data_IF_714898245784
#
_entry.id   IF_714898245784
#
_cell.length_a   1.000
_cell.length_b   1.000
_cell.length_c   1.000
_cell.angle_alpha   90.00
_cell.angle_beta   90.00
_cell.angle_gamma   90.00
#
_symmetry.space_group_name_H-M   'P 1'
#
loop_
_entity.id
_entity.type
_entity.pdbx_description
1 polymer ?
#
# COMPACT_ATOMS: atom_id res chain seq x y z
N UNK A 1 5.40 -25.65 1.52
CA UNK A 1 6.36 -24.13 1.18
C UNK A 1 5.48 -24.21 -0.33
N UNK A 2 4.78 -23.05 -0.04
CA UNK A 2 3.82 -22.85 -1.16
C UNK A 2 5.35 -21.69 -2.00
N UNK A 3 5.55 -22.30 -3.53
CA UNK A 3 5.91 -21.41 -4.21
C UNK A 3 5.70 -20.20 -5.02
N UNK A 4 6.84 -19.41 -5.70
CA UNK A 4 5.91 -18.31 -6.43
C UNK A 4 5.32 -19.04 -7.42
N UNK A 5 5.45 -19.91 -7.98
CA UNK A 5 4.34 -20.23 -9.23
C UNK A 5 2.76 -20.22 -8.41
N UNK A 6 2.64 -20.91 -7.28
CA UNK A 6 1.20 -20.39 -6.68
C UNK A 6 0.81 -19.44 -6.48
N UNK A 7 1.75 -18.13 -6.25
CA UNK A 7 1.50 -16.79 -6.18
C UNK A 7 0.88 -15.96 -7.32
N UNK A 8 1.76 -16.26 -8.15
CA UNK A 8 1.59 -15.72 -9.81
C UNK A 8 0.55 -16.55 -10.10
N UNK A 9 0.15 -18.11 -10.13
CA UNK A 9 -1.39 -18.29 -10.63
C UNK A 9 -2.59 -17.94 -9.93
N UNK A 10 -2.41 -17.37 -8.42
CA UNK A 10 -3.29 -16.80 -7.71
C UNK A 10 -3.69 -15.44 -8.27
N UNK A 11 -2.40 -14.78 -8.35
CA UNK A 11 -2.82 -13.44 -9.00
C UNK A 11 -3.27 -13.63 -10.43
N UNK A 12 -2.92 -14.61 -11.26
CA UNK A 12 -3.06 -14.34 -12.43
C UNK A 12 -4.71 -14.61 -12.49
N UNK A 13 -5.67 -14.90 -11.78
CA UNK A 13 -7.05 -14.56 -11.79
C UNK A 13 -7.62 -13.88 -11.59
N UNK A 14 -7.29 -12.76 -11.27
CA UNK A 14 -7.53 -11.07 -11.44
C UNK A 14 -7.78 -10.77 -12.79
N UNK A 15 -8.92 -9.92 -13.04
CA UNK A 15 -9.45 -9.40 -14.13
C UNK A 15 -8.57 -8.65 -14.11
N UNK A 16 -7.27 -8.47 -15.14
CA UNK A 16 -6.35 -7.30 -16.25
C UNK A 16 -7.15 -6.20 -16.56
N UNK A 17 -8.24 -6.20 -17.07
CA UNK A 17 -8.94 -5.11 -17.79
C UNK A 17 -9.62 -4.43 -17.38
N UNK A 18 -9.82 -4.96 -15.70
CA UNK A 18 -10.56 -3.81 -14.50
C UNK A 18 -9.33 -3.49 -13.99
N UNK A 19 -8.17 -4.10 -13.24
CA UNK A 19 -7.34 -3.94 -12.96
C UNK A 19 -6.47 -1.85 -13.23
N UNK A 20 -6.63 -2.57 -14.71
CA UNK A 20 -5.98 -1.47 -15.63
C UNK A 20 -6.67 -0.57 -15.97
N UNK A 21 -7.98 -0.73 -16.01
CA UNK A 21 -9.07 0.56 -16.05
C UNK A 21 -9.03 1.22 -14.61
N UNK A 22 -8.94 0.92 -13.29
CA UNK A 22 -8.86 1.35 -11.98
C UNK A 22 -7.06 1.79 -12.06
N UNK A 23 -6.56 1.70 -12.22
CA UNK A 23 -5.27 2.32 -12.62
C UNK A 23 -5.34 3.69 -13.42
N UNK A 24 -5.40 3.27 -14.46
CA UNK A 24 -5.63 4.48 -15.69
C UNK A 24 -6.52 5.62 -15.07
N UNK A 25 -8.00 5.14 -13.83
CA UNK A 25 -8.51 5.92 -13.47
C UNK A 25 -7.19 6.79 -12.15
N UNK A 26 -6.85 6.13 -11.11
CA UNK A 26 -5.78 6.67 -10.37
C UNK A 26 -4.47 7.34 -11.20
N UNK A 27 -3.76 7.05 -11.86
CA UNK A 27 -2.96 7.78 -12.80
C UNK A 27 -3.25 8.90 -13.41
N UNK A 28 -4.88 9.15 -14.04
CA UNK A 28 -5.25 10.47 -14.79
C UNK A 28 -5.64 11.36 -13.35
N UNK A 29 -5.78 11.04 -12.58
CA UNK A 29 -6.36 11.60 -11.16
C UNK A 29 -4.98 13.04 -10.45
N UNK A 30 -4.17 11.49 -10.00
CA UNK A 30 -2.50 12.13 -9.62
C UNK A 30 -1.92 12.69 -10.58
N UNK A 31 -2.27 12.87 -11.77
CA UNK A 31 -1.56 13.56 -13.29
C UNK A 31 -0.94 15.24 -12.99
N UNK A 32 0.08 15.26 -12.36
CA UNK A 32 0.78 16.83 -12.04
C UNK A 32 1.41 17.42 -12.63
N UNK A 33 1.53 18.46 -12.80
CA UNK A 33 2.57 18.86 -13.91
C UNK A 33 4.06 18.47 -13.38
N UNK A 34 5.18 18.12 -14.62
CA UNK A 34 6.01 18.03 -13.67
C UNK A 34 6.37 16.21 -13.69
N UNK A 35 5.26 15.77 -13.20
CA UNK A 35 4.98 14.07 -13.22
C UNK A 35 6.61 13.30 -14.31
N UNK A 36 7.17 12.57 -13.61
CA UNK A 36 7.75 11.42 -14.52
C UNK A 36 7.06 10.97 -16.04
N UNK A 37 5.53 10.58 -15.71
CA UNK A 37 4.59 10.30 -16.39
C UNK A 37 4.14 11.22 -17.79
N UNK A 38 4.14 11.98 -17.21
CA UNK A 38 3.84 13.25 -18.53
C UNK A 38 5.59 14.07 -19.27
N UNK A 39 6.28 13.36 -18.77
CA UNK A 39 7.81 13.85 -19.32
C UNK A 39 8.00 12.38 -20.09
N UNK A 40 7.25 11.25 -20.20
CA UNK A 40 7.74 10.37 -20.97
C UNK A 40 6.61 10.86 -21.96
N UNK A 41 5.27 11.42 -21.92
CA UNK A 41 4.29 11.43 -23.11
C UNK A 41 4.79 12.19 -23.94
N UNK A 42 5.50 13.60 -23.21
CA UNK A 42 6.04 14.70 -23.74
C UNK A 42 7.16 14.63 -25.04
N UNK A 43 7.47 13.86 -24.63
CA UNK A 43 9.38 13.00 -25.22
C UNK A 43 8.84 11.84 -26.16
N UNK A 44 7.62 11.11 -26.04
CA UNK A 44 7.30 10.41 -27.04
C UNK A 44 6.36 11.30 -28.47
N UNK A 45 5.98 12.53 -28.05
CA UNK A 45 5.35 13.45 -28.74
C UNK A 45 6.08 14.70 -29.29
N UNK A 46 6.79 14.87 -30.02
CA UNK A 46 7.43 16.04 -30.79
C UNK A 46 6.47 17.54 -30.65
N UNK A 47 7.03 17.71 -30.04
CA UNK A 47 5.96 19.51 -30.21
C UNK A 47 5.75 19.75 -29.06
N UNK A 48 5.72 19.29 -27.89
CA UNK A 48 5.24 19.20 -26.71
C UNK A 48 6.23 20.22 -25.87
N UNK A 49 5.92 20.73 -24.60
CA UNK A 49 7.10 21.75 -23.61
C UNK A 49 7.94 20.28 -23.34
N UNK A 50 9.28 20.90 -23.08
CA UNK A 50 10.36 19.83 -22.08
C UNK A 50 9.76 19.23 -20.79
N UNK A 51 10.12 18.14 -19.97
CA UNK A 51 9.24 18.30 -18.46
C UNK A 51 9.22 19.37 -17.96
N UNK A 52 8.29 19.50 -17.71
CA UNK A 52 8.01 20.62 -16.41
C UNK A 52 7.13 21.86 -16.61
N UNK A 53 6.69 22.31 -17.96
CA UNK A 53 5.99 23.09 -18.59
C UNK A 53 4.47 22.56 -19.52
N UNK A 54 4.68 21.08 -19.06
CA UNK A 54 3.10 20.75 -19.97
C UNK A 54 2.32 20.78 -19.41
N UNK A 55 0.74 21.21 -19.35
CA UNK A 55 -0.10 20.83 -18.87
C UNK A 55 -1.27 20.43 -19.85
N UNK A 56 -1.78 19.12 -19.62
CA UNK A 56 -2.51 18.37 -20.25
C UNK A 56 -3.77 19.19 -21.12
N UNK A 57 -4.43 19.92 -20.05
CA UNK A 57 -5.46 20.94 -20.68
C UNK A 57 -5.03 22.32 -21.43
N UNK A 58 -3.62 22.32 -21.56
CA UNK A 58 -3.35 24.03 -22.44
C UNK A 58 -3.70 22.97 -23.80
N UNK A 59 -3.70 21.52 -24.15
CA UNK A 59 -3.14 21.22 -25.34
C UNK A 59 -4.61 19.75 -25.48
N UNK A 60 -5.76 20.23 -25.77
CA UNK A 60 -7.18 19.61 -25.95
C UNK A 60 -7.09 18.68 -27.51
N UNK A 61 -6.16 19.05 -28.10
CA UNK A 61 -6.11 18.55 -29.30
C UNK A 61 -5.14 16.58 -28.95
N UNK A 62 -4.64 16.92 -28.13
CA UNK A 62 -4.09 16.03 -27.75
C UNK A 62 -4.33 14.91 -26.34
N UNK A 63 -5.35 15.47 -26.32
CA UNK A 63 -6.08 14.27 -25.24
C UNK A 63 -6.70 13.16 -25.42
N UNK A 64 -7.15 12.90 -26.58
CA UNK A 64 -7.20 11.40 -27.18
C UNK A 64 -6.03 10.83 -27.13
N UNK A 65 -4.59 11.29 -27.10
CA UNK A 65 -3.59 10.35 -27.45
C UNK A 65 -2.87 10.45 -26.11
N UNK A 66 -2.96 11.23 -25.22
CA UNK A 66 -2.85 11.27 -24.09
C UNK A 66 -3.34 9.93 -22.87
N UNK A 67 -4.81 10.03 -23.22
CA UNK A 67 -5.95 8.85 -22.72
C UNK A 67 -5.49 7.50 -23.15
N UNK A 68 -4.83 7.38 -24.25
CA UNK A 68 -4.50 5.89 -24.75
C UNK A 68 -3.00 5.82 -24.26
N UNK A 69 -2.04 6.65 -23.92
CA UNK A 69 -0.77 6.22 -23.53
C UNK A 69 -0.80 6.30 -21.93
N UNK A 70 -1.50 6.60 -21.01
CA UNK A 70 -2.54 6.51 -19.79
C UNK A 70 -2.64 5.48 -19.69
N UNK A 71 -3.56 4.60 -20.45
CA UNK A 71 -4.02 3.30 -20.76
C UNK A 71 -3.30 2.46 -20.70
N UNK A 72 -2.15 2.00 -22.04
CA UNK A 72 -1.01 1.53 -21.98
C UNK A 72 -0.11 1.32 -21.09
N UNK A 73 -0.03 3.11 -20.82
CA UNK A 73 1.32 2.81 -19.38
C UNK A 73 0.29 2.35 -18.03
N UNK A 74 -0.69 2.29 -17.73
CA UNK A 74 -1.46 1.62 -16.95
C UNK A 74 -1.58 0.34 -16.88
N UNK A 75 -1.68 -0.69 -17.82
CA UNK A 75 -1.98 -1.56 -17.88
C UNK A 75 -0.42 -2.51 -18.02
N UNK A 76 0.66 -1.64 -18.48
CA UNK A 76 2.12 -2.44 -17.73
C UNK A 76 2.47 -2.34 -16.45
N UNK A 77 1.99 -1.40 -15.46
CA UNK A 77 2.37 -1.06 -14.35
C UNK A 77 1.60 -1.85 -13.48
N UNK A 78 0.54 -2.43 -14.19
CA UNK A 78 -0.35 -3.36 -13.72
C UNK A 78 0.26 -4.54 -13.15
N UNK A 79 1.09 -5.05 -14.43
CA UNK A 79 1.51 -6.55 -15.39
C UNK A 79 2.77 -6.24 -14.34
N UNK A 80 3.48 -5.30 -13.88
CA UNK A 80 4.67 -5.56 -13.77
C UNK A 80 4.49 -5.66 -12.18
N UNK A 81 3.73 -4.87 -11.87
CA UNK A 81 3.36 -5.18 -9.93
C UNK A 81 3.02 -6.35 -9.80
N UNK A 82 2.32 -7.12 -10.54
CA UNK A 82 1.76 -8.38 -10.50
C UNK A 82 3.07 -9.09 -10.07
N UNK A 83 4.32 -9.27 -11.37
CA UNK A 83 5.13 -10.12 -10.92
C UNK A 83 6.36 -9.98 -10.18
N UNK A 84 6.23 -8.12 -9.57
CA UNK A 84 6.51 -7.68 -8.54
C UNK A 84 6.89 -8.75 -7.59
N UNK A 85 5.24 -8.57 -7.10
CA UNK A 85 4.69 -8.95 -5.73
C UNK A 85 4.65 -10.38 -5.88
N UNK A 86 4.35 -11.16 -7.04
CA UNK A 86 4.67 -13.03 -7.21
C UNK A 86 6.37 -13.21 -6.15
N UNK A 87 7.11 -12.58 -6.93
CA UNK A 87 8.87 -12.24 -6.66
C UNK A 87 8.95 -11.87 -5.24
N UNK A 88 8.12 -10.77 -4.31
CA UNK A 88 8.47 -10.27 -2.74
C UNK A 88 8.02 -10.65 -2.17
N UNK A 89 6.53 -11.64 -2.28
CA UNK A 89 5.76 -11.76 -1.23
C UNK A 89 6.23 -13.36 -0.56
N UNK A 90 6.82 -13.08 0.84
CA UNK A 90 6.90 -14.29 1.50
C UNK A 90 5.75 -15.54 1.80
N UNK A 91 5.40 -15.99 1.42
CA UNK A 91 3.98 -17.20 1.96
C UNK A 91 4.20 -17.92 2.45
N UNK A 92 3.84 -18.32 3.98
CA UNK A 92 3.59 -19.37 4.29
C UNK A 92 2.35 -20.28 4.41
N UNK A 93 1.79 -21.53 4.32
CA UNK A 93 0.73 -22.09 4.65
C UNK A 93 -0.32 -20.95 4.62
N UNK A 94 -0.41 -20.79 3.04
CA UNK A 94 -1.54 -19.42 2.56
C UNK A 94 -1.45 -18.35 3.48
N UNK A 95 -0.62 -17.91 4.61
CA UNK A 95 -0.32 -16.40 5.24
C UNK A 95 0.83 -15.78 4.38
N UNK A 96 0.51 -14.46 4.60
CA UNK A 96 1.54 -13.63 4.19
C UNK A 96 2.11 -12.87 6.01
N UNK A 97 3.46 -12.51 5.38
CA UNK A 97 3.70 -11.74 6.54
C UNK A 97 3.59 -10.01 6.41
N UNK A 98 3.14 -9.12 7.20
CA UNK A 98 2.87 -8.42 7.01
C UNK A 98 3.38 -7.37 8.10
N UNK A 99 3.84 -5.92 7.75
CA UNK A 99 3.85 -5.10 9.02
C UNK A 99 3.21 -3.99 8.88
N UNK A 100 2.98 -2.72 10.12
CA UNK A 100 2.35 -1.97 10.04
C UNK A 100 2.79 -0.66 11.08
N UNK A 101 3.70 0.56 11.13
CA UNK A 101 4.01 1.39 11.80
C UNK A 101 3.30 2.76 12.10
N UNK A 102 3.11 2.79 13.10
CA UNK A 102 1.90 3.68 13.98
C UNK A 102 2.66 4.47 15.30
N UNK A 103 1.87 5.82 15.44
CA UNK A 103 2.30 6.61 16.69
C UNK A 103 0.69 6.19 17.76
N UNK A 104 1.28 5.92 18.92
CA UNK A 104 0.04 5.24 19.82
C UNK A 104 0.14 5.82 21.24
N UNK A 105 -0.39 6.18 21.94
CA UNK A 105 -0.54 6.80 23.18
C UNK A 105 0.26 5.41 23.88
N UNK A 106 1.33 5.75 25.12
CA UNK A 106 1.47 4.47 25.86
C UNK A 106 1.08 3.39 26.60
N UNK A 107 -0.55 3.64 26.70
CA UNK A 107 -1.43 2.67 27.31
C UNK A 107 -2.33 1.68 25.95
N UNK A 108 -1.91 1.97 24.83
CA UNK A 108 -2.69 1.47 23.64
C UNK A 108 -2.57 0.07 23.82
N UNK A 109 -1.14 -0.56 24.08
CA UNK A 109 -0.42 -2.00 23.62
C UNK A 109 -2.06 -2.87 24.71
N UNK A 110 -1.80 -2.02 25.90
CA UNK A 110 -2.90 -2.74 27.22
C UNK A 110 -3.90 -2.85 26.61
N UNK A 111 -4.86 -1.64 26.29
CA UNK A 111 -6.20 -1.50 26.29
C UNK A 111 -6.55 -1.23 24.62
N UNK A 112 -6.03 -0.58 23.81
CA UNK A 112 -6.47 0.05 22.28
C UNK A 112 -6.17 -1.16 21.81
N UNK A 113 -5.86 -2.19 21.76
CA UNK A 113 -5.85 -3.68 20.97
C UNK A 113 -7.18 -4.65 20.39
N UNK A 114 -8.16 -4.07 22.05
CA UNK A 114 -9.44 -4.48 21.99
C UNK A 114 -10.18 -3.73 21.94
N UNK A 115 -10.12 -2.31 21.64
CA UNK A 115 -11.10 -1.50 21.47
C UNK A 115 -11.30 -0.82 20.02
N UNK A 116 -9.82 -0.61 19.58
CA UNK A 116 -9.70 0.71 18.35
C UNK A 116 -9.69 0.13 16.87
N UNK A 117 -9.29 -1.49 16.50
CA UNK A 117 -8.94 -2.01 15.63
C UNK A 117 -7.63 -1.45 15.19
N UNK A 118 -6.99 -2.34 14.25
CA UNK A 118 -6.30 -2.03 13.56
C UNK A 118 -6.45 -1.60 12.26
N UNK A 119 -5.82 -0.76 11.48
CA UNK A 119 -6.33 -0.31 10.08
C UNK A 119 -6.12 -1.31 9.15
N UNK A 120 -6.45 -1.10 7.74
CA UNK A 120 -6.47 -2.05 6.79
C UNK A 120 -5.21 -1.64 6.06
N UNK A 121 -4.16 -1.08 6.10
CA UNK A 121 -3.00 -0.42 5.48
C UNK A 121 -2.11 -1.21 6.36
N UNK A 122 -0.97 -1.87 5.49
CA UNK A 122 -0.30 -2.56 5.79
C UNK A 122 0.68 -2.44 5.15
N UNK A 123 2.22 -2.86 4.90
CA UNK A 123 3.45 -3.19 4.14
C UNK A 123 3.65 -4.70 3.99
N UNK A 124 3.90 -5.16 2.94
CA UNK A 124 4.83 -6.79 2.87
C UNK A 124 6.28 -6.27 3.03
N UNK A 125 7.29 -5.33 3.36
CA UNK A 125 8.52 -5.51 4.07
C UNK A 125 8.43 -4.70 5.56
N UNK A 126 9.29 -5.16 6.18
CA UNK A 126 9.73 -3.95 7.74
C UNK A 126 9.96 -2.76 7.24
N UNK A 127 10.69 -2.39 6.13
CA UNK A 127 11.08 -1.22 5.86
C UNK A 127 10.39 -0.63 4.84
N UNK A 128 9.37 -0.73 4.54
CA UNK A 128 8.10 0.12 3.87
C UNK A 128 7.10 0.46 5.35
N UNK A 129 7.42 -0.78 6.26
CA UNK A 129 5.96 -0.11 7.40
C UNK A 129 6.56 1.25 8.13
N UNK A 130 6.24 2.66 7.39
CA UNK A 130 6.53 3.89 7.96
C UNK A 130 5.79 4.80 8.62
N UNK A 131 5.38 5.11 9.76
CA UNK A 131 5.02 6.12 10.77
C UNK A 131 4.39 7.28 10.05
N UNK A 132 2.89 6.85 9.29
CA UNK A 132 2.55 8.48 8.84
C UNK A 132 2.86 9.97 9.83
N UNK A 133 3.26 11.19 9.20
CA UNK A 133 3.29 12.13 10.58
C UNK A 133 2.05 12.61 11.11
N UNK A 134 1.59 11.91 12.75
CA UNK A 134 0.25 12.57 13.17
C UNK A 134 0.54 12.87 14.43
N UNK A 135 1.28 12.43 15.15
CA UNK A 135 1.52 12.30 16.51
C UNK A 135 2.94 12.62 17.30
N UNK A 136 3.86 12.62 16.71
CA UNK A 136 5.52 12.55 17.07
C UNK A 136 5.60 13.79 18.85
N UNK A 137 4.45 14.58 19.12
CA UNK A 137 5.18 15.47 20.06
C UNK A 137 4.43 15.81 21.29
N UNK A 138 3.92 14.68 21.73
CA UNK A 138 3.97 14.34 23.21
C UNK A 138 4.64 12.94 23.64
N UNK A 139 5.67 12.90 24.88
CA UNK A 139 6.33 12.38 25.52
C UNK A 139 5.86 11.26 26.07
N UNK A 140 4.24 10.70 25.57
CA UNK A 140 3.54 9.70 26.31
C UNK A 140 3.45 8.54 24.98
N UNK A 141 3.48 9.43 23.69
CA UNK A 141 3.21 8.52 22.72
C UNK A 141 4.52 7.65 22.60
N UNK A 142 4.00 6.42 21.42
CA UNK A 142 5.25 5.67 20.99
C UNK A 142 4.83 5.34 19.38
N UNK A 143 6.47 5.29 19.31
CA UNK A 143 6.46 4.52 17.83
C UNK A 143 6.58 3.20 17.13
N UNK A 144 5.09 3.18 17.10
CA UNK A 144 5.42 1.27 17.75
C UNK A 144 5.38 0.59 15.83
N UNK A 145 6.18 -0.56 15.88
CA UNK A 145 6.02 -1.17 14.22
C UNK A 145 5.13 -3.03 14.49
N UNK A 146 4.31 -3.18 14.11
CA UNK A 146 3.80 -4.46 14.26
C UNK A 146 4.37 -5.25 13.45
N UNK A 147 3.96 -6.65 13.85
CA UNK A 147 4.35 -7.61 12.74
C UNK A 147 3.05 -8.33 13.01
N UNK A 148 2.67 -8.45 11.96
CA UNK A 148 1.75 -10.13 11.56
C UNK A 148 1.53 -11.24 10.60
N UNK A 149 0.54 -11.39 10.46
CA UNK A 149 0.34 -12.54 9.21
C UNK A 149 -1.29 -12.62 9.23
N UNK A 150 -1.53 -12.89 7.63
CA UNK A 150 -2.59 -12.25 7.16
C UNK A 150 -2.98 -13.47 6.12
N UNK A 151 -3.93 -14.33 6.30
CA UNK A 151 -4.51 -14.75 4.94
C UNK A 151 -4.56 -14.22 3.90
N UNK A 152 -4.16 -14.96 2.88
CA UNK A 152 -3.56 -14.20 1.25
C UNK A 152 -5.15 -14.07 0.53
N UNK A 153 -6.55 -14.93 1.40
CA UNK A 153 -7.62 -14.41 0.65
C UNK A 153 -7.98 -13.17 1.65
N UNK A 154 -7.20 -13.10 2.96
CA UNK A 154 -8.00 -11.48 3.49
C UNK A 154 -7.10 -10.04 2.68
N UNK A 155 -6.81 -10.60 1.66
CA UNK A 155 -5.94 -9.47 1.39
C UNK A 155 -6.93 -8.39 0.13
N UNK A 156 -7.12 -7.29 -0.49
CA UNK A 156 -7.80 -6.70 -1.15
C UNK A 156 -7.05 -6.62 -2.58
N UNK A 157 -6.65 -7.47 -3.34
CA UNK A 157 -5.56 -8.15 -4.24
C UNK A 157 -5.58 -6.63 -5.59
N UNK A 158 -7.25 -6.34 -5.52
CA UNK A 158 -6.91 -5.15 -6.77
C UNK A 158 -6.78 -3.62 -5.90
N UNK A 159 -6.82 -3.78 -4.77
CA UNK A 159 -6.51 -2.52 -4.58
C UNK A 159 -5.37 -2.24 -4.04
N UNK A 160 -4.57 -3.74 -3.72
CA UNK A 160 -3.44 -3.54 -3.25
C UNK A 160 -2.09 -3.00 -4.62
N UNK A 161 -2.59 -4.04 -5.63
CA UNK A 161 -1.99 -3.92 -7.05
C UNK A 161 -2.16 -2.21 -7.82
N UNK A 162 -3.23 -1.90 -7.48
CA UNK A 162 -3.50 -0.46 -8.43
C UNK A 162 -3.19 0.42 -7.09
N UNK A 163 -2.71 0.52 -6.48
CA UNK A 163 -2.25 1.68 -5.28
C UNK A 163 -0.31 1.01 -5.61
N UNK A 164 -0.32 0.20 -5.56
CA UNK A 164 1.47 -0.02 -5.87
C UNK A 164 2.00 0.11 -7.20
N UNK A 165 0.92 0.16 -8.43
CA UNK A 165 1.33 0.15 -9.47
C UNK A 165 1.16 1.49 -9.61
N UNK A 166 0.42 2.68 -9.27
CA UNK A 166 0.31 3.86 -9.87
C UNK A 166 0.66 5.04 -9.05
N UNK A 167 1.47 4.57 -7.41
CA UNK A 167 1.81 6.32 -6.81
C UNK A 167 3.24 6.52 -7.97
N UNK A 168 2.86 7.82 -8.28
CA UNK A 168 3.56 8.71 -9.15
C UNK A 168 4.73 9.38 -7.96
N UNK A 169 4.51 9.42 -7.03
CA UNK A 169 5.43 10.42 -6.54
C UNK A 169 6.42 9.34 -5.14
N UNK A 170 5.91 8.09 -5.68
CA UNK A 170 6.85 7.03 -5.06
C UNK A 170 7.39 5.81 -5.83
N UNK A 171 7.18 6.05 -6.90
CA UNK A 171 7.34 4.61 -7.89
C UNK A 171 8.63 3.57 -7.15
N UNK A 172 8.23 2.60 -6.94
CA UNK A 172 8.54 1.29 -5.97
C UNK A 172 9.37 1.92 -4.95
N UNK A 173 8.46 2.95 -3.96
CA UNK A 173 9.05 2.91 -2.81
C UNK A 173 7.64 2.40 -1.48
N UNK A 174 6.57 2.27 -2.33
CA UNK A 174 5.45 1.89 -1.71
C UNK A 174 4.93 0.68 -1.50
N UNK A 175 4.94 -0.37 -0.24
CA UNK A 175 4.48 -1.51 -0.22
C UNK A 175 3.89 -1.35 0.47
N UNK A 176 2.66 -0.94 0.34
CA UNK A 176 1.17 -1.20 1.06
C UNK A 176 0.24 -2.72 0.53
N UNK A 177 0.04 -2.98 1.52
CA UNK A 177 -1.12 -4.30 1.69
C UNK A 177 -2.10 -3.72 2.04
N UNK A 178 -3.31 -3.51 1.78
CA UNK A 178 -4.84 -3.44 1.38
C UNK A 178 -5.71 -4.65 2.12
N UNK A 179 -6.05 -4.60 3.09
CA UNK A 179 -6.77 -5.43 3.84
C UNK A 179 -8.19 -5.22 3.68
N UNK A 180 -8.68 -6.25 3.46
CA UNK A 180 -10.65 -6.11 3.05
C UNK A 180 -11.20 -5.76 4.98
N UNK A 181 -11.79 -4.73 5.01
CA UNK A 181 -13.00 -4.76 5.84
C UNK A 181 -13.00 -5.68 7.10
N UNK A 182 -13.02 -6.47 6.98
CA UNK A 182 -13.38 -8.02 7.45
C UNK A 182 -12.38 -8.83 7.70
N UNK A 183 -11.15 -8.68 7.62
CA UNK A 183 -9.98 -9.49 7.62
C UNK A 183 -9.64 -9.48 9.09
N UNK A 184 -8.79 -10.88 9.03
CA UNK A 184 -8.35 -10.67 10.53
C UNK A 184 -6.66 -11.25 10.31
N UNK A 185 -5.97 -10.40 11.33
CA UNK A 185 -4.72 -10.50 11.02
C UNK A 185 -4.21 -10.89 12.82
N UNK A 186 -3.20 -11.88 12.73
CA UNK A 186 -2.76 -12.92 13.57
C UNK A 186 -1.39 -11.99 13.60
N UNK A 187 -1.28 -11.01 14.84
CA UNK A 187 -0.52 -10.52 15.37
C UNK A 187 0.79 -11.28 16.44
N UNK A 188 1.91 -10.67 16.07
CA UNK A 188 3.35 -11.54 16.29
C UNK A 188 4.24 -11.15 17.10
N UNK A 189 3.51 -9.85 16.80
CA UNK A 189 4.99 -8.85 18.09
C UNK A 189 4.51 -7.40 17.95
N UNK A 190 4.75 -6.88 18.88
CA UNK A 190 4.94 -5.27 18.45
C UNK A 190 6.22 -4.57 19.36
N UNK A 191 6.43 -3.87 18.69
CA UNK A 191 7.93 -3.42 18.62
C UNK A 191 8.18 -2.07 19.24
N UNK A 192 8.53 -1.51 19.67
CA UNK A 192 8.85 0.31 19.86
C UNK A 192 10.03 0.46 19.09
N UNK A 193 9.79 1.34 18.48
CA UNK A 193 10.87 2.12 16.95
C UNK A 193 12.09 2.55 17.87
N UNK A 194 12.08 3.54 18.95
CA UNK A 194 12.81 4.39 19.13
C UNK A 194 13.70 3.49 20.33
N UNK A 195 13.19 2.42 21.16
CA UNK A 195 14.11 1.94 21.93
C UNK A 195 14.17 0.56 21.96
N UNK A 196 13.63 0.21 20.54
CA UNK A 196 13.92 -1.61 19.93
C UNK A 196 13.48 -2.34 21.16
N UNK A 197 12.19 -1.74 22.39
CA UNK A 197 12.21 -2.90 22.77
C UNK A 197 10.47 -3.43 22.32
N UNK A 198 10.82 -4.65 22.99
CA UNK A 198 9.24 -5.70 22.90
C UNK A 198 8.29 -5.52 23.74
N UNK A 199 7.54 -4.46 22.83
CA UNK A 199 6.03 -3.90 24.02
C UNK A 199 5.22 -5.16 23.82
N UNK A 200 5.10 -5.96 22.67
CA UNK A 200 4.11 -7.71 22.70
C UNK A 200 5.26 -8.56 22.20
N UNK A 201 5.26 -9.84 22.50
CA UNK A 201 5.76 -10.90 21.73
C UNK A 201 4.52 -11.81 22.00
N UNK A 202 4.23 -12.40 20.74
CA UNK A 202 3.09 -13.01 20.55
C UNK A 202 3.18 -14.61 19.21
N UNK A 203 4.36 -14.34 19.29
CA UNK A 203 4.69 -15.90 17.67
C UNK A 203 4.11 -17.02 18.52
N UNK A 204 4.23 -17.41 19.50
CA UNK A 204 4.44 -18.77 19.90
C UNK A 204 2.35 -18.83 20.45
N UNK A 205 1.40 -17.54 20.44
CA UNK A 205 0.22 -17.78 20.31
C UNK A 205 -0.30 -16.25 19.63
N UNK A 206 -0.20 -16.32 18.29
CA UNK A 206 -0.56 -15.22 17.49
C UNK A 206 -1.94 -14.56 18.03
N UNK A 207 -2.11 -13.60 18.57
CA UNK A 207 -3.36 -13.27 18.68
C UNK A 207 -4.32 -12.18 17.64
N UNK A 208 -5.24 -13.18 17.44
CA UNK A 208 -6.37 -12.66 16.40
C UNK A 208 -7.08 -11.64 16.60
N UNK A 209 -6.80 -10.56 15.71
CA UNK A 209 -7.60 -8.98 15.68
C UNK A 209 -8.08 -8.42 14.63
N UNK A 210 -9.07 -8.21 14.72
CA UNK A 210 -10.34 -7.99 13.38
C UNK A 210 -9.61 -6.42 12.91
N UNK A 211 -9.45 -6.33 11.64
CA UNK A 211 -9.28 -5.17 11.12
C UNK A 211 -10.69 -4.14 10.81
N UNK A 212 -10.09 -2.38 10.74
CA UNK A 212 -11.29 -2.09 10.61
C UNK A 212 -10.42 -0.66 9.59
N UNK A 213 -11.88 -0.47 8.42
CA UNK A 213 -11.27 0.62 7.49
C UNK A 213 -10.52 1.80 8.38
N UNK A 214 -11.27 2.67 9.40
CA UNK A 214 -10.57 3.79 10.17
C UNK A 214 -9.62 3.35 11.41
N UNK A 215 -9.59 2.55 11.66
CA UNK A 215 -8.58 1.62 12.68
C UNK A 215 -8.66 2.64 13.73
N UNK A 216 -7.25 2.31 14.68
CA UNK A 216 -6.65 3.72 15.28
C UNK A 216 -6.62 4.80 15.01
N UNK A 217 -6.85 5.12 13.86
CA UNK A 217 -6.66 6.40 12.96
C UNK A 217 -7.47 7.55 13.10
N UNK A 218 -8.65 6.73 13.04
CA UNK A 218 -9.83 8.10 13.03
C UNK A 218 -10.32 8.55 14.99
N UNK A 219 -9.74 8.05 15.82
CA UNK A 219 -10.13 8.89 17.19
C UNK A 219 -8.74 9.58 17.54
N UNK A 220 -7.57 9.98 16.93
CA UNK A 220 -7.14 10.77 17.77
C UNK A 220 -7.60 12.71 17.05
N UNK A 221 -7.87 12.72 16.01
CA UNK A 221 -8.59 13.66 15.71
C UNK A 221 -9.83 14.31 15.76
N UNK A 222 -10.75 13.73 17.39
CA UNK A 222 -11.97 14.54 17.68
C UNK A 222 -11.79 14.27 19.25
N UNK A 223 -10.71 15.22 19.74
CA UNK A 223 -11.03 15.84 20.79
C UNK A 223 -10.09 16.87 20.63
#
# INVERSE_FOLDING_TARGET
>A
MIDQNWIAEKLATLDRDDLAKRAFAALKADLKMGSPTLAAFADAHGGVPSSGMFEPDDYPELQGEMDQFLRDRAAQLVEDEIENLAFDLEIESEAIQIWRAMIVPGDWVENGLSEGGIGVCWAFDPVGAVSHDGGGGDETCHDIKMHATVDFYDVDWPETIVLNAVDTDTVGEEYEIRLKPEAHVNLLSIIDQMTDEVLLECSLRPRRISVWEEGYVAKAMSR
#
